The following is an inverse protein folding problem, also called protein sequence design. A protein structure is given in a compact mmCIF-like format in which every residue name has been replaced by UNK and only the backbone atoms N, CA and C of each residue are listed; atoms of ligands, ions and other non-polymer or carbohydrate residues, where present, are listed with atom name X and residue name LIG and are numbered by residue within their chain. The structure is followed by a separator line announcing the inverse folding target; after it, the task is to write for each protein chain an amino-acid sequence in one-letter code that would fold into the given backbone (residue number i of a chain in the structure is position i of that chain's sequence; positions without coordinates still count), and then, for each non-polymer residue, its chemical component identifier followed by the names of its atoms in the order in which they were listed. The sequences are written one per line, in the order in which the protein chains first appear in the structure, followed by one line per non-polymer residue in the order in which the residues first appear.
data_IF_008761258424
#
_entry.id   IF_008761258424
#
_cell.length_a   1.000
_cell.length_b   1.000
_cell.length_c   1.000
_cell.angle_alpha   90.00
_cell.angle_beta   90.00
_cell.angle_gamma   90.00
#
_symmetry.space_group_name_H-M   'P 1'
#
loop_
_entity.id
_entity.type
_entity.pdbx_description
1 polymer ?
#
# COMPACT_ATOMS: atom_id res chain seq x y z
N UNK A 1 8.08 26.21 -13.01
CA UNK A 1 6.75 26.08 -12.33
C UNK A 1 6.65 24.70 -11.98
N UNK A 2 7.22 24.41 -10.85
CA UNK A 2 6.84 22.99 -10.14
C UNK A 2 5.30 22.68 -10.11
N UNK A 3 4.74 22.10 -10.62
CA UNK A 3 3.36 21.58 -9.98
C UNK A 3 3.20 21.23 -8.90
N UNK A 4 2.16 21.46 -8.42
CA UNK A 4 2.14 21.57 -6.88
C UNK A 4 1.69 19.81 -7.13
N UNK A 5 2.48 19.37 -5.60
CA UNK A 5 2.31 18.22 -5.04
C UNK A 5 1.17 17.48 -5.06
N UNK A 6 0.80 15.92 -5.50
CA UNK A 6 -0.60 15.70 -4.73
C UNK A 6 -0.69 15.30 -3.63
N UNK A 7 -2.06 15.88 -2.78
CA UNK A 7 -1.91 15.44 -1.91
C UNK A 7 -2.65 13.94 -1.53
N UNK A 8 -1.83 13.58 -0.57
CA UNK A 8 -2.30 12.01 0.22
C UNK A 8 -2.37 11.87 1.52
N UNK A 9 -3.48 10.79 1.80
CA UNK A 9 -3.49 10.36 3.17
C UNK A 9 -2.87 8.83 2.87
N UNK A 10 -1.67 8.48 3.29
CA UNK A 10 -1.46 7.12 3.76
C UNK A 10 -2.40 6.29 5.04
N UNK A 11 -2.68 4.99 4.27
CA UNK A 11 -3.27 4.03 5.06
C UNK A 11 -2.19 2.95 5.23
N UNK A 12 -1.31 2.10 6.13
CA UNK A 12 -1.08 1.17 5.54
C UNK A 12 -0.42 0.48 6.85
N UNK A 13 0.20 -0.68 6.48
CA UNK A 13 0.32 -1.58 7.49
C UNK A 13 2.13 -2.42 7.08
N UNK A 14 2.95 -1.26 8.08
CA UNK A 14 4.11 -1.60 7.57
C UNK A 14 5.26 -2.59 7.29
N UNK A 15 5.38 -3.32 6.57
CA UNK A 15 6.37 -4.25 6.18
C UNK A 15 7.29 -3.65 5.31
N UNK A 16 8.02 -4.65 4.72
CA UNK A 16 9.20 -4.21 3.78
C UNK A 16 8.90 -3.22 2.47
N UNK A 17 7.71 -3.52 2.02
CA UNK A 17 7.31 -2.93 0.41
C UNK A 17 6.53 -1.40 1.04
N UNK A 18 5.91 -1.29 2.26
CA UNK A 18 5.16 0.02 2.81
C UNK A 18 6.42 1.13 3.31
N UNK A 19 7.36 0.46 3.12
CA UNK A 19 8.68 1.62 3.43
C UNK A 19 8.99 2.16 2.59
N UNK A 20 9.07 0.88 1.34
CA UNK A 20 9.84 2.19 0.37
C UNK A 20 8.37 2.86 -0.28
N UNK A 21 6.98 2.64 -0.13
CA UNK A 21 5.96 3.62 -0.44
C UNK A 21 6.16 4.65 0.40
N UNK A 22 6.42 4.34 1.39
CA UNK A 22 6.14 5.82 2.78
C UNK A 22 7.57 6.41 2.05
N UNK A 23 8.67 6.35 1.59
CA UNK A 23 9.53 6.77 1.40
C UNK A 23 9.23 7.95 -0.02
N UNK A 24 8.57 7.23 -1.09
CA UNK A 24 8.13 7.83 -1.84
C UNK A 24 7.11 8.21 -2.32
N UNK A 25 6.26 8.20 -0.92
CA UNK A 25 5.23 9.21 -1.01
C UNK A 25 5.58 10.62 -0.43
N UNK A 26 6.86 10.78 0.86
CA UNK A 26 7.35 11.85 1.56
C UNK A 26 8.60 12.50 0.43
N UNK A 27 8.49 12.06 -0.39
CA UNK A 27 8.79 12.90 -1.58
C UNK A 27 8.45 13.62 -2.49
N UNK A 28 7.57 12.46 -3.53
CA UNK A 28 6.77 13.29 -4.47
C UNK A 28 5.07 13.58 -4.33
N UNK A 29 4.68 13.60 -3.11
CA UNK A 29 3.58 13.48 -2.80
C UNK A 29 3.61 14.78 -1.69
N UNK A 30 2.42 15.25 -1.58
CA UNK A 30 1.89 16.56 -0.18
C UNK A 30 1.56 15.37 1.12
N UNK A 31 2.25 14.91 1.92
CA UNK A 31 1.56 13.43 2.88
C UNK A 31 0.97 13.98 4.02
N UNK A 32 -0.26 14.51 3.76
CA UNK A 32 -1.05 15.12 4.91
C UNK A 32 -1.03 14.49 5.94
N UNK A 33 -1.18 13.44 6.31
CA UNK A 33 -0.74 12.42 7.50
C UNK A 33 -0.92 10.40 6.69
N UNK A 34 -0.23 10.06 7.80
CA UNK A 34 -0.34 8.47 7.51
C UNK A 34 -1.54 7.80 8.90
N UNK A 35 -1.73 7.12 8.21
CA UNK A 35 -2.69 5.79 9.73
C UNK A 35 -2.08 4.30 9.52
N UNK A 36 -2.75 3.64 10.59
CA UNK A 36 -1.89 2.64 9.95
C UNK A 36 -3.07 1.29 10.45
N UNK A 37 -2.93 0.13 10.10
CA UNK A 37 -3.95 -1.25 10.27
C UNK A 37 -3.01 -2.18 10.94
N UNK A 38 -3.43 -3.28 11.45
CA UNK A 38 -3.08 -4.50 11.22
C UNK A 38 -3.55 -5.47 10.20
N UNK A 39 -2.39 -6.23 9.85
CA UNK A 39 -2.19 -6.20 8.77
C UNK A 39 -0.98 -7.54 8.63
N UNK A 40 0.44 -7.07 8.25
CA UNK A 40 1.51 -7.60 7.53
C UNK A 40 2.10 -8.06 9.06
N UNK A 41 1.71 -7.09 10.01
CA UNK A 41 2.02 -7.37 11.61
C UNK A 41 0.75 -7.29 12.56
N UNK A 42 0.75 -7.30 13.88
CA UNK A 42 0.01 -6.58 14.66
C UNK A 42 0.06 -4.93 14.84
N UNK A 43 -1.18 -4.44 15.03
CA UNK A 43 -1.10 -2.66 15.00
C UNK A 43 0.00 -2.21 15.57
N UNK A 44 0.39 -2.82 16.62
CA UNK A 44 1.30 -2.01 17.66
C UNK A 44 3.06 -2.28 16.72
N UNK A 45 3.64 -3.40 16.08
CA UNK A 45 4.55 -3.26 15.14
C UNK A 45 3.69 -2.12 13.81
N UNK A 46 3.02 -2.34 13.31
CA UNK A 46 2.96 -1.63 11.95
C UNK A 46 2.76 -0.59 12.22
N UNK A 47 2.32 0.23 13.51
CA UNK A 47 2.55 1.62 14.03
C UNK A 47 4.05 1.83 14.35
N UNK A 48 4.64 1.00 14.97
CA UNK A 48 6.11 1.33 15.12
C UNK A 48 6.78 1.85 14.03
N UNK A 49 6.43 0.40 12.98
CA UNK A 49 7.53 0.24 11.94
C UNK A 49 7.17 2.22 11.02
N UNK A 50 5.74 2.47 11.06
CA UNK A 50 5.30 3.86 10.27
C UNK A 50 6.48 4.91 11.24
N UNK A 51 6.26 4.78 11.75
CA UNK A 51 7.13 6.03 13.02
C UNK A 51 8.64 6.13 12.31
N UNK A 52 8.90 4.52 12.35
CA UNK A 52 10.85 4.32 11.90
C UNK A 52 10.93 4.69 10.23
N UNK A 53 9.92 4.48 9.53
CA UNK A 53 10.32 5.17 8.22
C UNK A 53 10.14 6.39 8.13
N UNK A 54 8.64 7.00 8.78
CA UNK A 54 8.82 8.75 8.59
C UNK A 54 10.01 9.09 9.09
N UNK A 55 10.56 8.78 10.30
CA UNK A 55 11.60 9.36 11.20
C UNK A 55 12.91 9.18 10.05
N UNK A 56 13.39 7.88 9.46
CA UNK A 56 14.23 7.96 8.75
C UNK A 56 13.76 8.40 6.94
N UNK A 57 12.77 9.02 6.78
CA UNK A 57 12.74 10.05 5.55
C UNK A 57 12.43 11.68 5.95
N UNK A 58 12.79 11.60 7.59
CA UNK A 58 12.76 13.10 8.14
C UNK A 58 11.59 13.87 8.18
N UNK A 59 10.44 13.02 8.15
CA UNK A 59 8.90 13.11 7.71
C UNK A 59 7.99 14.05 8.93
N UNK A 60 7.62 14.64 9.08
CA UNK A 60 6.67 15.31 9.96
C UNK A 60 5.32 14.93 10.04
N UNK A 61 4.92 13.94 8.98
CA UNK A 61 3.65 13.80 8.70
C UNK A 61 2.96 13.04 10.21
N UNK A 62 2.14 13.32 10.75
CA UNK A 62 0.71 12.83 11.72
C UNK A 62 0.85 11.51 11.40
N UNK A 63 0.69 10.38 12.63
CA UNK A 63 0.54 9.32 12.20
C UNK A 63 -0.38 8.84 13.53
N UNK A 64 -1.28 8.29 12.99
CA UNK A 64 -2.45 7.96 13.83
C UNK A 64 -2.98 6.01 13.68
N UNK A 65 -2.25 5.48 14.70
CA UNK A 65 -2.87 3.97 15.02
C UNK A 65 -4.68 3.62 14.60
N UNK A 66 -5.33 2.94 14.11
CA UNK A 66 -6.14 2.42 13.62
C UNK A 66 -6.93 1.18 14.21
N UNK A 67 -7.28 0.41 13.36
CA UNK A 67 -8.28 -1.12 13.50
C UNK A 67 -6.96 -2.25 13.62
N UNK A 68 -7.01 -2.52 15.08
CA UNK A 68 -6.13 -4.08 15.77
C UNK A 68 -6.95 -5.54 15.12
N UNK A 69 -7.35 -5.33 14.25
CA UNK A 69 -8.56 -6.43 13.67
C UNK A 69 -9.40 -6.18 12.20
N UNK A 70 -9.89 -6.68 11.50
CA UNK A 70 -10.86 -7.02 10.29
C UNK A 70 -12.50 -6.61 11.14
N UNK A 71 -13.06 -6.28 9.98
CA UNK A 71 -14.47 -6.21 10.75
C UNK A 71 -15.33 -7.61 10.87
N UNK A 72 -14.98 -8.56 10.21
CA UNK A 72 -15.46 -9.92 10.79
C UNK A 72 -14.92 -11.06 11.09
N UNK A 73 -13.80 -10.95 10.48
CA UNK A 73 -12.58 -12.50 10.38
C UNK A 73 -11.66 -12.06 11.36
N UNK A 74 -11.11 -13.38 11.96
CA UNK A 74 -9.98 -13.34 12.99
C UNK A 74 -9.02 -12.44 12.48
N UNK A 75 -7.91 -11.84 13.25
CA UNK A 75 -6.49 -11.05 13.11
C UNK A 75 -5.41 -12.31 12.31
N UNK A 76 -5.35 -12.31 11.00
CA UNK A 76 -3.91 -12.86 10.85
C UNK A 76 -3.02 -11.80 10.49
N UNK A 77 -2.02 -12.60 10.48
CA UNK A 77 -0.52 -11.84 10.22
C UNK A 77 0.23 -12.70 9.43
N UNK A 78 1.29 -12.12 8.66
CA UNK A 78 2.19 -12.33 7.26
C UNK A 78 3.52 -12.12 8.00
N UNK A 79 4.14 -12.84 9.10
CA UNK A 79 5.46 -13.25 10.14
C UNK A 79 5.92 -14.16 9.16
N UNK A 80 5.55 -15.32 8.11
CA UNK A 80 6.34 -15.92 7.35
C UNK A 80 6.50 -15.30 6.27
N UNK A 81 6.45 -13.80 6.15
CA UNK A 81 7.08 -12.89 4.79
C UNK A 81 7.74 -11.73 5.22
N UNK A 82 7.36 -11.41 6.41
CA UNK A 82 8.24 -10.10 6.89
C UNK A 82 8.83 -10.55 8.39
N UNK A 83 8.82 -11.58 8.69
CA UNK A 83 9.53 -11.46 9.41
C UNK A 83 8.46 -11.26 11.24
N UNK A 84 9.30 -11.53 12.59
CA UNK A 84 8.42 -11.10 13.84
C UNK A 84 8.62 -9.91 13.88
N UNK A 85 9.34 -8.71 13.39
CA UNK A 85 9.24 -7.49 13.76
C UNK A 85 8.00 -6.81 12.62
N UNK A 86 7.81 -7.56 11.58
CA UNK A 86 6.88 -7.19 10.71
C UNK A 86 8.13 -6.20 9.32
N UNK A 87 9.36 -6.07 9.85
CA UNK A 87 10.43 -5.62 9.12
C UNK A 87 11.62 -6.11 9.70
N UNK A 88 11.84 -7.55 9.85
CA UNK A 88 13.32 -8.02 9.39
C UNK A 88 14.13 -7.56 8.48
N UNK A 89 15.38 -7.84 8.32
CA UNK A 89 16.31 -7.73 7.62
C UNK A 89 17.40 -6.77 7.80
N UNK A 90 17.05 -5.78 8.51
CA UNK A 90 17.50 -4.51 8.96
C UNK A 90 17.63 -4.05 10.43
N UNK A 91 18.07 -2.97 10.87
CA UNK A 91 17.94 -2.96 12.24
C UNK A 91 18.26 -1.12 12.49
N UNK A 92 16.98 -0.85 12.96
CA UNK A 92 16.64 0.44 12.90
C UNK A 92 16.75 0.79 14.51
N UNK A 93 16.78 2.45 14.55
CA UNK A 93 16.80 3.07 15.99
C UNK A 93 15.87 3.14 16.23
N UNK A 94 15.39 2.87 17.61
CA UNK A 94 13.41 3.42 18.33
C UNK A 94 13.06 4.39 17.61
N UNK A 95 11.85 4.29 17.09
CA UNK A 95 10.95 5.47 17.14
C UNK A 95 11.02 7.17 17.67
N UNK A 96 11.47 7.79 16.99
CA UNK A 96 11.91 9.60 17.86
C UNK A 96 11.01 9.78 18.52
N UNK A 97 9.17 9.41 18.45
CA UNK A 97 8.24 9.12 19.14
C UNK A 97 7.07 8.85 19.06
N UNK A 98 6.12 8.29 19.79
CA UNK A 98 5.13 7.42 19.37
C UNK A 98 3.95 7.63 18.47
N UNK A 99 3.15 7.42 18.21
CA UNK A 99 2.17 7.94 17.48
C UNK A 99 1.65 9.25 18.08
N UNK A 100 0.87 9.96 17.28
CA UNK A 100 0.32 11.11 17.22
C UNK A 100 -1.15 11.38 17.99
N UNK A 101 -1.80 9.72 17.65
CA UNK A 101 -3.02 9.44 18.07
C UNK A 101 -3.36 7.82 17.84
N UNK A 102 -4.45 7.33 18.53
CA UNK A 102 -4.85 6.41 18.13
C UNK A 102 -6.32 5.62 17.69
N UNK A 103 -6.82 6.97 17.01
CA UNK A 103 -8.12 6.72 15.79
C UNK A 103 -8.10 6.88 14.50
N UNK A 104 -7.52 6.46 14.00
CA UNK A 104 -7.26 6.87 12.26
C UNK A 104 -8.39 7.13 11.92
N UNK A 105 -9.69 6.46 12.25
CA UNK A 105 -11.05 6.72 11.32
C UNK A 105 -11.12 8.18 11.78
N UNK A 106 -11.43 8.52 12.51
CA UNK A 106 -11.65 10.12 12.85
C UNK A 106 -10.69 10.82 12.33
N UNK A 107 -9.36 10.43 12.10
CA UNK A 107 -8.83 11.40 11.65
C UNK A 107 -8.19 11.20 10.30
N UNK A 108 -8.81 9.92 9.61
CA UNK A 108 -9.48 10.20 8.06
C UNK A 108 -10.39 11.36 7.56
N UNK A 109 -11.40 11.40 8.55
CA UNK A 109 -12.47 12.09 8.29
C UNK A 109 -12.58 13.14 8.34
N UNK A 110 -11.50 14.10 9.33
CA UNK A 110 -11.06 15.14 9.54
C UNK A 110 -10.30 15.86 8.92
N UNK A 111 -9.03 15.22 8.39
CA UNK A 111 -8.49 15.35 7.05
C UNK A 111 -8.99 15.52 5.61
N UNK A 112 -9.80 14.15 5.26
CA UNK A 112 -10.55 14.62 4.42
C UNK A 112 -10.88 16.18 4.01
N UNK A 113 -12.11 15.93 5.02
CA UNK A 113 -12.65 17.56 5.30
C UNK A 113 -12.28 18.83 4.98
N UNK A 114 -10.88 18.83 5.54
CA UNK A 114 -10.17 20.16 5.84
C UNK A 114 -9.42 20.11 4.54
N UNK A 115 -9.52 18.94 3.76
CA UNK A 115 -8.55 18.87 2.53
C UNK A 115 -9.17 18.73 0.84
N UNK A 116 -10.21 19.38 0.42
CA UNK A 116 -11.06 18.60 0.31
C UNK A 116 -10.41 18.37 -1.63
N UNK A 117 -10.23 17.14 -1.81
CA UNK A 117 -9.32 16.25 -3.34
C UNK A 117 -8.42 15.61 -2.77
N UNK A 118 -7.95 15.25 -1.71
CA UNK A 118 -7.38 14.54 -1.23
C UNK A 118 -7.36 13.45 -2.09
N UNK A 119 -6.03 12.22 -1.78
CA UNK A 119 -6.28 11.31 -2.18
C UNK A 119 -6.08 10.04 -1.43
N UNK A 120 -6.98 9.27 -0.75
CA UNK A 120 -6.47 7.87 -0.06
C UNK A 120 -5.84 7.12 -0.46
N UNK A 121 -4.76 6.72 0.07
CA UNK A 121 -3.45 5.82 -0.29
C UNK A 121 -3.72 4.43 0.70
N UNK A 122 -4.65 3.70 0.61
CA UNK A 122 -4.04 2.03 1.48
C UNK A 122 -3.24 1.37 0.70
N UNK A 123 -2.56 1.25 1.68
CA UNK A 123 -1.37 0.02 1.37
C UNK A 123 -1.46 -1.58 2.11
N UNK A 124 -2.58 -1.60 3.14
CA UNK A 124 -2.98 -2.77 3.90
C UNK A 124 -4.49 -3.04 4.16
N UNK A 125 -4.96 -3.57 4.35
CA UNK A 125 -5.99 -4.19 4.98
C UNK A 125 -7.11 -2.89 4.84
N UNK A 126 -8.05 -2.88 3.94
CA UNK A 126 -9.14 -1.75 3.80
C UNK A 126 -9.86 -1.06 4.89
N UNK A 127 -9.91 -1.67 6.49
CA UNK A 127 -10.52 -1.70 7.24
C UNK A 127 -11.31 -0.37 8.13
N UNK A 128 -9.72 0.64 8.10
CA UNK A 128 -9.52 1.83 8.49
C UNK A 128 -10.69 2.96 7.32
N UNK A 129 -10.58 2.88 5.90
CA UNK A 129 -11.07 2.92 4.75
C UNK A 129 -12.42 3.06 4.94
N UNK A 130 -13.15 1.96 5.03
CA UNK A 130 -14.25 1.36 4.99
C UNK A 130 -14.95 1.90 6.15
N UNK A 131 -14.37 2.01 7.41
CA UNK A 131 -15.23 2.86 8.90
C UNK A 131 -15.24 4.06 8.58
N UNK A 132 -14.36 4.83 8.01
CA UNK A 132 -14.39 6.21 7.30
C UNK A 132 -15.51 6.51 6.35
N UNK A 133 -15.92 6.13 5.88
CA UNK A 133 -16.61 6.21 4.56
C UNK A 133 -18.00 5.69 4.79
N UNK A 134 -18.26 4.74 5.65
CA UNK A 134 -19.31 4.39 6.32
C UNK A 134 -20.02 5.03 7.60
N UNK A 135 -18.58 5.67 8.53
CA UNK A 135 -19.32 6.91 9.19
C UNK A 135 -19.43 8.16 8.68
N UNK A 136 -18.79 8.44 7.87
CA UNK A 136 -18.67 9.97 6.77
C UNK A 136 -19.61 9.26 5.49
N UNK A 137 -20.33 9.29 5.08
CA UNK A 137 -20.71 8.66 3.22
C UNK A 137 -20.30 10.28 2.37
N UNK A 138 -20.22 11.28 3.08
CA UNK A 138 -19.65 12.90 2.41
C UNK A 138 -18.14 12.93 1.70
N UNK A 139 -17.52 12.06 2.37
CA UNK A 139 -16.23 11.85 2.06
C UNK A 139 -16.01 11.28 0.67
N UNK A 140 -17.55 10.61 -0.27
CA UNK A 140 -16.82 10.16 -1.34
C UNK A 140 -16.59 11.44 -2.29
N UNK A 141 -17.26 12.55 -2.01
CA UNK A 141 -17.97 13.55 -2.95
C UNK A 141 -16.52 14.89 -2.74
N UNK A 142 -15.80 14.57 -1.43
CA UNK A 142 -14.87 15.30 -0.62
C UNK A 142 -13.26 14.74 -1.41
N UNK A 143 -12.81 13.49 -1.88
CA UNK A 143 -11.74 12.55 -2.38
C UNK A 143 -12.21 12.83 -3.53
N UNK A 144 -10.46 12.92 -3.87
CA UNK A 144 -10.06 12.35 -5.63
C UNK A 144 -10.26 11.00 -5.95
N UNK A 145 -9.85 10.05 -5.20
CA UNK A 145 -9.89 9.05 -5.07
C UNK A 145 -9.63 8.24 -4.59
N UNK A 146 -9.42 6.89 -4.17
CA UNK A 146 -8.56 5.35 -3.40
C UNK A 146 -7.39 4.86 -4.77
N UNK A 147 -6.38 4.98 -4.13
CA UNK A 147 -5.70 4.45 -4.86
C UNK A 147 -5.27 3.13 -3.92
N UNK A 148 -5.37 1.97 -4.33
CA UNK A 148 -5.06 1.05 -3.55
C UNK A 148 -4.19 0.13 -3.55
N UNK A 149 -3.09 -0.37 -3.15
CA UNK A 149 -3.01 -1.75 -3.54
C UNK A 149 -3.18 -2.81 -2.78
N UNK A 150 -3.87 -3.91 -3.38
CA UNK A 150 -5.00 -5.08 -3.07
C UNK A 150 -5.20 -5.36 -4.77
N UNK A 151 -5.80 -6.91 -3.77
CA UNK A 151 -6.16 -7.74 -4.84
C UNK A 151 -6.03 -8.48 -6.30
N UNK A 152 -5.88 -8.47 -7.40
CA UNK A 152 -5.41 -9.28 -8.46
C UNK A 152 -6.30 -10.29 -9.61
N UNK A 153 -5.62 -10.70 -10.48
CA UNK A 153 -6.32 -11.65 -11.24
C UNK A 153 -6.09 -12.87 -10.37
N UNK A 154 -5.32 -13.27 -9.55
CA UNK A 154 -5.03 -14.50 -8.76
C UNK A 154 -4.95 -13.86 -7.50
N UNK A 155 -4.58 -15.02 -6.77
CA UNK A 155 -4.10 -14.51 -5.02
C UNK A 155 -2.67 -14.93 -4.71
N UNK A 156 -1.97 -14.56 -3.51
CA UNK A 156 -0.70 -14.92 -2.87
C UNK A 156 -1.29 -15.50 -1.30
N UNK A 157 -2.71 -15.47 -1.30
CA UNK A 157 -3.00 -15.74 0.37
C UNK A 157 -3.68 -17.16 -0.06
N UNK A 158 -4.06 -16.94 -0.95
CA UNK A 158 -5.46 -18.01 -1.88
C UNK A 158 -5.05 -18.32 -2.74
N UNK A 159 -5.08 -19.49 -3.94
CA UNK A 159 -5.34 -19.13 -5.29
C UNK A 159 -6.21 -18.06 -5.80
N UNK A 160 -7.00 -17.61 -5.22
CA UNK A 160 -7.86 -16.42 -6.03
C UNK A 160 -8.09 -15.18 -4.75
N UNK A 161 -7.61 -14.89 -3.70
CA UNK A 161 -7.65 -13.69 -2.96
C UNK A 161 -5.86 -13.46 -2.67
N UNK A 162 -5.94 -11.96 -3.03
CA UNK A 162 -4.75 -11.69 -2.65
C UNK A 162 -4.72 -11.05 -0.97
N UNK A 163 -3.47 -10.88 -0.19
CA UNK A 163 -3.61 -11.03 1.20
C UNK A 163 -4.52 -9.23 2.04
N UNK A 164 -4.10 -8.80 1.60
CA UNK A 164 -4.60 -7.43 1.90
C UNK A 164 -6.62 -7.42 1.84
N UNK A 165 -7.06 -7.67 0.74
CA UNK A 165 -8.01 -8.40 0.60
C UNK A 165 -8.98 -9.65 1.47
N UNK A 166 -8.19 -10.35 1.47
CA UNK A 166 -8.54 -11.82 1.80
C UNK A 166 -8.37 -11.56 3.50
N UNK A 167 -7.39 -10.38 4.15
CA UNK A 167 -7.70 -10.33 5.30
C UNK A 167 -8.89 -9.23 6.59
N UNK A 168 -9.57 -8.47 5.34
CA UNK A 168 -10.93 -7.48 5.37
C UNK A 168 -11.50 -7.73 4.13
N UNK A 169 -12.46 -8.52 3.64
CA UNK A 169 -12.65 -9.04 2.73
C UNK A 169 -14.41 -7.73 2.95
N UNK A 170 -14.73 -7.87 3.46
CA UNK A 170 -16.00 -6.91 3.93
C UNK A 170 -15.60 -5.49 3.83
N UNK A 171 -14.41 -5.27 4.66
CA UNK A 171 -14.05 -3.68 4.12
C UNK A 171 -13.73 -3.30 2.85
N UNK A 172 -13.22 -4.37 2.03
CA UNK A 172 -12.47 -4.18 0.74
C UNK A 172 -13.90 -4.33 -0.31
N UNK A 173 -15.17 -5.10 0.14
CA UNK A 173 -16.80 -5.10 -0.34
C UNK A 173 -16.76 -3.27 -0.54
N UNK A 174 -17.08 -3.01 1.04
CA UNK A 174 -17.70 -1.82 1.54
C UNK A 174 -17.08 -0.54 0.31
N UNK A 175 -15.43 -0.53 0.29
CA UNK A 175 -14.71 0.24 -0.52
C UNK A 175 -14.66 0.28 -2.47
N UNK A 176 -14.75 -1.10 -2.47
CA UNK A 176 -15.32 -1.12 -3.86
C UNK A 176 -16.90 -0.38 -4.06
N UNK A 177 -17.58 -0.55 -3.37
CA UNK A 177 -19.19 -0.14 -3.66
C UNK A 177 -19.33 1.13 -2.93
N UNK A 178 -18.51 1.78 -2.58
CA UNK A 178 -18.53 2.96 -1.64
C UNK A 178 -19.20 4.65 -3.11
N UNK A 179 -18.98 4.07 -4.08
CA UNK A 179 -19.25 5.19 -5.38
C UNK A 179 -17.87 5.92 -5.71
N UNK A 180 -16.85 5.76 -5.07
CA UNK A 180 -15.52 6.98 -4.84
C UNK A 180 -14.81 5.88 -5.97
N UNK A 181 -13.71 6.75 -6.68
CA UNK A 181 -12.82 6.43 -7.78
C UNK A 181 -11.93 5.91 -7.15
N UNK A 182 -11.59 4.98 -7.76
CA UNK A 182 -10.32 3.49 -7.35
C UNK A 182 -9.51 3.38 -8.56
N UNK A 183 -8.31 3.52 -8.50
CA UNK A 183 -7.55 2.82 -8.71
C UNK A 183 -6.83 1.56 -8.21
N UNK A 184 -6.59 0.82 -8.89
CA UNK A 184 -6.04 -0.91 -8.76
C UNK A 184 -5.14 -1.08 -8.79
N UNK A 185 -4.18 -1.14 -8.19
CA UNK A 185 -2.73 -2.15 -8.43
C UNK A 185 -2.90 -3.59 -7.35
N UNK A 186 -3.09 -4.58 -8.29
CA UNK A 186 -3.71 -5.84 -7.97
C UNK A 186 -2.37 -6.39 -8.24
N UNK A 187 -1.89 -7.97 -7.74
CA UNK A 187 -0.65 -8.87 -7.76
C UNK A 187 -0.25 -8.82 -9.71
N UNK A 188 -1.40 -8.94 -10.10
CA UNK A 188 -0.89 -9.13 -12.11
C UNK A 188 0.38 -8.02 -12.90
N UNK A 189 -0.29 -6.71 -11.94
CA UNK A 189 0.50 -5.67 -11.90
C UNK A 189 1.82 -5.86 -11.06
N UNK A 190 2.03 -5.97 -9.91
CA UNK A 190 2.74 -5.75 -8.90
C UNK A 190 4.38 -6.34 -8.91
N UNK A 191 3.60 -7.72 -9.55
CA UNK A 191 5.18 -8.83 -9.65
C UNK A 191 5.35 -8.23 -11.02
N UNK A 192 5.55 -7.05 -11.83
CA UNK A 192 6.42 -6.63 -12.96
C UNK A 192 7.42 -5.97 -11.91
N UNK A 193 6.91 -5.36 -11.08
CA UNK A 193 8.22 -4.21 -10.41
C UNK A 193 8.94 -5.35 -9.39
N UNK A 194 9.57 -6.06 -9.57
CA UNK A 194 10.62 -6.94 -8.58
C UNK A 194 12.02 -6.48 -8.18
N UNK A 195 12.37 -6.76 -7.01
CA UNK A 195 13.71 -5.98 -6.34
C UNK A 195 14.61 -7.38 -6.79
N UNK A 196 15.29 -6.87 -8.08
CA UNK A 196 16.51 -7.79 -8.48
C UNK A 196 17.73 -7.77 -7.73
N UNK A 197 18.59 -8.74 -7.62
CA UNK A 197 19.63 -8.56 -7.46
C UNK A 197 20.55 -7.38 -7.65
N UNK A 198 20.23 -6.67 -8.71
CA UNK A 198 20.91 -5.36 -9.64
C UNK A 198 20.47 -4.42 -8.49
N UNK A 199 18.75 -4.18 -8.58
CA UNK A 199 17.86 -3.38 -8.11
C UNK A 199 18.08 -2.91 -6.65
N UNK A 200 18.69 -4.58 -5.62
CA UNK A 200 18.91 -4.49 -4.56
C UNK A 200 20.39 -3.45 -4.18
N UNK A 201 21.08 -3.88 -5.30
CA UNK A 201 22.53 -2.91 -5.50
C UNK A 201 22.57 -1.60 -5.49
N UNK A 202 21.48 -0.98 -6.25
CA UNK A 202 21.40 0.64 -6.95
C UNK A 202 20.60 1.09 -5.48
N UNK A 203 19.53 0.19 -5.03
CA UNK A 203 19.04 0.79 -3.90
C UNK A 203 20.45 1.03 -2.44
N UNK A 204 21.01 0.08 -2.32
CA UNK A 204 22.07 0.00 -1.49
C UNK A 204 22.87 1.47 -1.76
N UNK A 205 23.17 1.33 -2.69
CA UNK A 205 24.10 2.53 -3.17
C UNK A 205 23.60 4.32 -3.35
N UNK A 206 22.26 4.41 -2.94
CA UNK A 206 21.40 5.19 -3.19
C UNK A 206 21.87 6.70 -2.18
N UNK A 207 22.23 5.90 -1.00
CA UNK A 207 22.18 6.53 -0.02
C UNK A 207 23.13 6.14 0.85
N UNK A 208 24.51 6.60 2.01
CA UNK A 208 25.69 6.23 2.58
C UNK A 208 25.03 5.18 3.89
N UNK A 209 23.60 6.04 4.69
CA UNK A 209 23.33 5.86 5.85
C UNK A 209 21.92 4.67 5.62
N UNK A 210 21.17 5.56 4.71
CA UNK A 210 19.59 4.60 4.83
C UNK A 210 19.56 3.42 3.40
N UNK A 211 20.65 3.59 2.62
CA UNK A 211 20.65 2.42 1.18
C UNK A 211 21.00 1.34 1.70
N UNK A 212 22.05 1.08 2.38
CA UNK A 212 22.27 -0.55 3.13
C UNK A 212 20.88 -1.22 3.96
N UNK A 213 20.55 -0.18 4.91
CA UNK A 213 19.70 -0.64 5.51
C UNK A 213 17.98 -1.42 4.82
N UNK A 214 17.84 -0.32 3.78
CA UNK A 214 16.20 -1.06 3.23
C UNK A 214 16.79 -1.68 1.85
N UNK A 215 18.16 -2.12 1.77
CA UNK A 215 18.65 -3.04 0.72
C UNK A 215 18.54 -4.21 1.71
N UNK A 216 18.75 -4.29 3.48
CA UNK A 216 18.62 -5.22 3.50
C UNK A 216 17.62 -5.48 3.70
N UNK A 217 16.31 -4.97 4.18
CA UNK A 217 14.74 -5.37 4.09
C UNK A 217 14.91 -6.03 2.83
N UNK A 218 15.02 -5.42 1.41
CA UNK A 218 14.80 -6.30 0.73
C UNK A 218 15.26 -7.39 0.25
N UNK A 219 17.04 -7.44 0.86
CA UNK A 219 17.37 -9.26 0.98
C UNK A 219 16.59 -10.22 1.57
N UNK A 220 16.12 -9.73 2.75
CA UNK A 220 15.05 -10.13 3.15
C UNK A 220 14.06 -10.97 2.67
N UNK A 221 13.17 -9.81 2.45
CA UNK A 221 12.11 -10.29 1.66
C UNK A 221 12.32 -11.02 0.72
N UNK A 222 13.53 -10.69 -0.16
CA UNK A 222 12.94 -11.85 -1.33
C UNK A 222 13.92 -13.17 -1.42
N UNK A 223 14.38 -13.19 -0.34
CA UNK A 223 14.58 -14.36 0.27
C UNK A 223 14.13 -15.66 0.87
N UNK A 224 12.64 -14.74 1.66
CA UNK A 224 11.78 -15.30 1.96
C UNK A 224 10.36 -15.51 0.58
N UNK A 225 10.23 -14.31 -0.32
CA UNK A 225 9.64 -14.91 -1.27
C UNK A 225 10.19 -16.14 -2.42
N UNK A 226 11.27 -16.25 -2.41
CA UNK A 226 11.85 -17.02 -3.26
C UNK A 226 11.68 -18.71 -2.60
N UNK A 227 11.63 -18.40 -1.05
CA UNK A 227 11.17 -19.99 -0.33
C UNK A 227 9.90 -20.31 -0.57
N UNK A 228 9.16 -19.64 -1.37
CA UNK A 228 7.63 -20.02 -1.84
C UNK A 228 7.58 -20.04 -3.42
N UNK A 229 8.23 -19.42 -3.86
CA UNK A 229 8.15 -19.24 -5.78
C UNK A 229 9.01 -19.37 -5.82
N UNK A 230 9.68 -20.52 -7.08
CA UNK A 230 10.81 -21.15 -7.89
C UNK A 230 11.28 -19.70 -8.71
N UNK A 231 10.04 -18.91 -9.30
CA UNK A 231 10.50 -18.05 -10.44
C UNK A 231 11.12 -16.79 -10.14
N UNK A 232 10.59 -16.30 -8.99
CA UNK A 232 11.00 -14.92 -8.72
C UNK A 232 12.66 -14.73 -8.35
N UNK A 233 13.18 -13.68 -9.24
CA UNK A 233 14.22 -13.32 -9.25
C UNK A 233 14.86 -12.29 -7.71
N UNK A 234 13.29 -11.73 -7.26
CA UNK A 234 13.25 -10.77 -6.11
C UNK A 234 11.61 -11.07 -5.72
N UNK A 235 11.71 -10.15 -4.53
CA UNK A 235 10.58 -9.92 -4.02
C UNK A 235 9.61 -8.29 -4.71
N UNK A 236 8.41 -8.58 -5.05
CA UNK A 236 7.72 -7.71 -5.65
C UNK A 236 8.06 -5.87 -4.55
N UNK A 237 7.97 -5.82 -5.00
CA UNK A 237 7.42 -3.80 -4.39
C UNK A 237 6.21 -3.48 -4.82
N UNK A 238 4.83 -4.14 -4.11
CA UNK A 238 4.12 -4.05 -4.13
C UNK A 238 3.47 -2.66 -4.42
N UNK A 239 3.61 -2.34 -2.50
CA UNK A 239 2.78 -1.15 -2.23
C UNK A 239 3.14 0.44 -2.82
N UNK A 240 4.33 0.29 -3.44
CA UNK A 240 4.72 1.76 -3.93
C UNK A 240 3.77 2.42 -5.19
N UNK A 241 3.35 0.75 -5.65
CA UNK A 241 2.79 0.83 -7.64
C UNK A 241 1.35 1.95 -6.67
N UNK A 242 0.81 1.50 -5.57
CA UNK A 242 -0.16 2.68 -5.38
C UNK A 242 0.37 4.34 -5.10
N UNK A 243 1.42 4.38 -4.86
CA UNK A 243 1.73 5.80 -4.44
C UNK A 243 2.14 6.56 -5.99
N UNK A 244 3.25 5.31 -6.71
CA UNK A 244 3.44 5.76 -7.90
C UNK A 244 2.44 6.06 -9.40
N UNK A 245 0.95 5.95 -9.12
CA UNK A 245 -0.33 5.53 -10.07
C UNK A 245 -0.45 7.10 -10.07
N UNK A 246 -0.46 7.82 -8.67
CA UNK A 246 -0.57 9.58 -8.61
C UNK A 246 0.42 10.16 -8.86
N UNK A 247 2.09 10.01 -8.50
CA UNK A 247 2.63 10.29 -8.46
C UNK A 247 3.44 10.11 -10.09
N UNK A 248 3.31 9.26 -10.41
CA UNK A 248 3.75 9.01 -11.72
C UNK A 248 3.48 8.36 -12.65
N UNK A 249 2.25 8.79 -13.23
CA UNK A 249 1.00 7.57 -14.08
C UNK A 249 1.30 7.51 -15.11
N UNK A 250 2.32 8.06 -15.97
CA UNK A 250 2.90 7.72 -16.85
C UNK A 250 3.69 6.32 -16.93
N UNK A 251 4.02 6.24 -15.83
CA UNK A 251 4.56 4.72 -15.87
C UNK A 251 3.71 3.36 -15.86
N UNK A 252 2.20 3.90 -16.25
CA UNK A 252 1.45 2.66 -15.96
C UNK A 252 0.48 2.50 -17.69
N UNK A 253 -0.43 1.23 -17.95
CA UNK A 253 -0.84 1.37 -18.50
C UNK A 253 -2.23 0.81 -18.17
N UNK A 254 -3.43 0.88 -17.87
CA UNK A 254 -4.54 0.89 -17.51
C UNK A 254 -6.14 0.61 -18.03
N UNK A 255 -7.48 -0.33 -17.20
CA UNK A 255 -8.06 -0.61 -17.78
C UNK A 255 -9.64 0.29 -16.51
N UNK A 256 -10.41 0.72 -17.63
CA UNK A 256 -11.37 0.84 -16.62
C UNK A 256 -12.64 -0.28 -16.24
N UNK A 257 -13.25 -1.07 -15.58
CA UNK A 257 -13.73 -2.40 -15.43
C UNK A 257 -14.52 -2.35 -14.21
N UNK A 258 -15.78 -3.10 -14.04
CA UNK A 258 -16.17 -3.47 -12.62
C UNK A 258 -15.42 -4.29 -11.97
N UNK A 259 -14.87 -4.23 -10.85
CA UNK A 259 -14.57 -5.14 -9.20
C UNK A 259 -15.54 -4.93 -8.50
N UNK A 260 -16.19 -6.38 -7.93
CA UNK A 260 -16.61 -7.04 -6.50
C UNK A 260 -15.18 -7.28 -6.13
N UNK A 261 -15.94 -7.58 -5.17
CA UNK A 261 -15.19 -8.58 -3.82
C UNK A 261 -15.91 -9.59 -3.42
N UNK A 262 -15.81 -11.08 -4.06
CA UNK A 262 -16.68 -12.09 -3.46
C UNK A 262 -16.44 -12.20 -1.44
N UNK A 263 -17.72 -12.59 -1.28
CA UNK A 263 -17.84 -12.58 0.03
C UNK A 263 -17.95 -14.34 0.97
N UNK A 264 -18.85 -14.99 -0.12
CA UNK A 264 -19.47 -15.96 0.64
C UNK A 264 -18.83 -17.41 0.10
N UNK A 265 -18.25 -17.09 -1.24
CA UNK A 265 -17.69 -18.26 -1.62
C UNK A 265 -16.58 -19.55 -1.02
N UNK A 266 -16.62 -20.30 -0.55
CA UNK A 266 -15.52 -20.97 -0.29
C UNK A 266 -14.01 -21.37 -0.45
N UNK A 267 -14.65 -21.29 -1.72
CA UNK A 267 -12.87 -21.18 -2.28
C UNK A 267 -12.79 -20.05 -2.74
N UNK A 268 -13.56 -19.02 -3.15
CA UNK A 268 -13.17 -17.31 -3.67
C UNK A 268 -13.25 -16.45 -2.49
N UNK A 269 -13.63 -16.71 -1.34
CA UNK A 269 -14.15 -15.63 -0.65
C UNK A 269 -12.23 -14.67 -0.36
N UNK A 270 -12.60 -12.77 -0.71
CA UNK A 270 -11.50 -12.35 -0.89
C UNK A 270 -11.08 -12.24 -2.17
N UNK A 271 -11.89 -12.90 -3.08
CA UNK A 271 -11.45 -12.56 -4.91
C UNK A 271 -11.79 -11.20 -5.08
N UNK A 272 -11.04 -10.47 -5.68
CA UNK A 272 -11.25 -9.10 -6.80
C UNK A 272 -11.92 -9.80 -7.83
N UNK A 273 -13.16 -9.94 -8.03
CA UNK A 273 -13.94 -10.58 -9.00
C UNK A 273 -13.68 -9.30 -10.44
N UNK A 274 -12.83 -9.25 -11.22
CA UNK A 274 -12.28 -8.37 -12.05
C UNK A 274 -13.30 -8.47 -13.56
N UNK A 275 -14.14 -7.93 -14.13
CA UNK A 275 -15.31 -8.06 -15.35
C UNK A 275 -14.26 -7.99 -16.55
N UNK A 276 -13.44 -8.72 -17.11
CA UNK A 276 -12.60 -8.86 -18.46
C UNK A 276 -13.39 -9.23 -19.21
N UNK A 277 -14.85 -9.56 -19.23
CA UNK A 277 -15.47 -10.01 -20.11
C UNK A 277 -15.98 -9.38 -21.14
N UNK A 278 -15.90 -9.54 -22.74
CA UNK A 278 -15.75 -8.58 -24.27
C UNK A 278 -17.48 -8.65 -24.59
N UNK A 279 -18.73 -8.03 -23.59
CA UNK A 279 -19.63 -8.30 -23.60
C UNK A 279 -20.64 -6.77 -23.90
N UNK A 280 -21.72 -6.59 -24.43
CA UNK A 280 -22.44 -5.50 -24.91
C UNK A 280 -23.02 -4.99 -23.41
N UNK A 281 -23.24 -5.75 -22.99
CA UNK A 281 -24.22 -5.51 -21.60
C UNK A 281 -22.87 -5.93 -20.80
N UNK A 282 -22.77 -4.68 -19.53
CA UNK A 282 -21.71 -4.97 -18.92
C UNK A 282 -21.81 -4.00 -17.35
N UNK A 283 -21.65 -4.25 -16.06
CA UNK A 283 -22.02 -3.68 -14.81
C UNK A 283 -20.92 -2.41 -15.39
N UNK A 284 -21.40 -1.30 -14.72
CA UNK A 284 -20.30 0.07 -14.58
C UNK A 284 -19.50 -0.07 -14.17
N UNK A 285 -18.45 0.17 -15.17
CA UNK A 285 -16.93 0.14 -14.52
C UNK A 285 -17.10 1.61 -13.18
N UNK A 286 -16.29 0.82 -11.89
CA UNK A 286 -16.23 1.42 -11.00
C UNK A 286 -14.46 1.53 -10.58
N UNK A 287 -13.79 0.86 -11.39
CA UNK A 287 -12.26 0.92 -10.69
C UNK A 287 -11.35 1.45 -11.87
N UNK A 288 -10.44 1.61 -11.95
CA UNK A 288 -9.34 1.64 -12.77
C UNK A 288 -8.17 0.75 -12.31
N UNK A 289 -8.41 -0.48 -13.01
CA UNK A 289 -7.30 -1.31 -12.65
C UNK A 289 -6.06 -1.23 -13.55
N UNK A 290 -4.92 -1.35 -12.90
CA UNK A 290 -3.60 -1.22 -13.13
C UNK A 290 -2.91 -2.43 -13.92
N UNK A 291 -1.98 -2.14 -15.38
CA UNK A 291 -2.19 -3.25 -16.11
C UNK A 291 -0.73 -3.59 -16.42
N UNK A 292 0.00 -2.90 -16.51
CA UNK A 292 1.31 -2.82 -16.85
C UNK A 292 2.22 -1.51 -15.94
N UNK A 293 3.61 -1.81 -15.85
CA UNK A 293 4.05 -0.90 -15.35
C UNK A 293 5.47 -1.05 -15.92
N UNK A 294 6.47 0.70 -15.97
CA UNK A 294 7.41 -0.02 -16.71
C UNK A 294 8.70 0.13 -15.31
N UNK A 295 9.19 -0.85 -15.24
CA UNK A 295 9.69 -1.38 -13.61
C UNK A 295 10.90 -0.50 -13.76
N UNK A 296 12.06 -0.19 -15.05
CA UNK A 296 12.95 0.13 -14.39
C UNK A 296 13.16 2.11 -14.22
N UNK A 297 11.78 2.24 -15.57
CA UNK A 297 12.21 4.34 -14.72
C UNK A 297 11.70 4.16 -13.09
N UNK A 298 10.21 3.24 -12.99
CA UNK A 298 9.97 3.00 -11.28
C UNK A 298 11.03 3.01 -9.87
N UNK A 299 11.66 2.08 -10.69
CA UNK A 299 13.09 1.79 -9.67
C UNK A 299 13.99 3.32 -9.80
N UNK A 300 14.16 3.93 -10.99
CA UNK A 300 14.54 4.76 -10.49
C UNK A 300 14.22 5.91 -9.89
N UNK A 301 12.84 6.28 -9.85
CA UNK A 301 12.20 7.45 -9.10
C UNK A 301 12.15 6.36 -7.39
N UNK A 302 12.02 5.15 -7.78
CA UNK A 302 12.37 5.23 -5.80
C UNK A 302 14.19 5.26 -5.74
N UNK A 303 15.17 4.93 -6.37
CA UNK A 303 16.50 5.27 -5.86
C UNK A 303 16.23 6.71 -5.71
N UNK A 304 15.79 7.84 -6.39
CA UNK A 304 15.61 9.15 -6.25
C UNK A 304 15.12 9.88 -5.07
N UNK A 305 13.53 8.70 -4.82
CA UNK A 305 13.65 9.14 -3.19
C UNK A 305 14.30 8.46 -2.09
N UNK A 306 15.06 7.51 -2.42
CA UNK A 306 15.91 7.11 -1.28
C UNK A 306 16.80 8.50 -0.88
N UNK A 307 17.30 8.62 -2.11
CA UNK A 307 18.46 9.62 -2.21
C UNK A 307 18.42 10.88 -1.78
N UNK A 308 16.91 11.39 -1.19
CA UNK A 308 16.88 12.47 -0.52
C UNK A 308 16.25 12.35 0.66
N UNK A 309 16.63 11.37 1.56
CA UNK A 309 15.98 10.99 3.04
C UNK A 309 17.46 11.73 3.38
N UNK A 310 17.26 12.49 4.52
CA UNK A 310 18.02 13.43 5.30
C UNK A 310 19.61 12.13 5.83
N UNK A 311 20.75 12.72 6.02
CA UNK A 311 21.74 12.00 6.47
C UNK A 311 21.56 12.20 7.79
N UNK A 312 21.33 11.37 8.65
CA UNK A 312 20.67 10.93 10.13
C UNK A 312 21.60 9.80 10.79
#
# INVERSE_FOLDING_TARGET
MTSAKVKVLMDCDPGHDDAFALIVASKFADVLGVTTVAGNAPLSLTTKNARIILDLCGSNAPLHSGASRPLVAEPIHAAYIHGESGMDGAKFPDPSRPADGTNAVFFIIDTVRANPGVWLVPTGPLTNIALALRAAPDLVDNISGISIMGGGRFGNRTATAEFNIWCDPEAAAAVFDSGAKIIMSGLHLTHQIMATPARIEMVRSAHEVVGPKLAGLLEFFSKMYKSLHDDFEGAPLHDVCAVLALTHPQLFTSKETHVAVELDGSHTRGMTVIDDRHVKSRTKANTQVLETIDADPAFAVIVDAIRACPAR
#
